data_IF_583731050678
#
_entry.id   IF_583731050678
#
_cell.length_a   1.000
_cell.length_b   1.000
_cell.length_c   1.000
_cell.angle_alpha   90.00
_cell.angle_beta   90.00
_cell.angle_gamma   90.00
#
_symmetry.space_group_name_H-M   'P 1'
#
loop_
_entity.id
_entity.type
_entity.pdbx_description
1 polymer ?
#
# COMPACT_ATOMS: atom_id res chain seq x y z
N UNK A 1 13.14 -11.88 -26.72
CA UNK A 1 12.98 -10.51 -26.63
C UNK A 1 13.17 -9.78 -25.28
N UNK A 2 14.31 -9.27 -25.27
CA UNK A 2 15.03 -9.10 -24.29
C UNK A 2 14.36 -7.88 -22.89
N UNK A 3 13.76 -7.39 -21.73
CA UNK A 3 13.99 -6.13 -21.85
C UNK A 3 15.07 -5.79 -20.91
N UNK A 4 15.54 -5.29 -21.47
CA UNK A 4 16.70 -4.30 -21.06
C UNK A 4 15.76 -3.00 -20.53
N UNK A 5 15.94 -3.64 -18.66
CA UNK A 5 16.80 -2.88 -17.88
C UNK A 5 18.33 -3.09 -17.46
N UNK A 6 18.51 -1.71 -17.61
CA UNK A 6 20.04 -1.59 -17.54
C UNK A 6 20.14 -1.59 -15.58
N UNK A 7 21.02 -2.48 -15.30
CA UNK A 7 21.62 -2.75 -13.76
C UNK A 7 20.45 -3.63 -12.91
N UNK A 8 21.05 -5.06 -12.91
CA UNK A 8 20.15 -6.10 -11.88
C UNK A 8 19.84 -5.96 -10.27
N UNK A 9 20.11 -4.37 -9.87
CA UNK A 9 19.78 -3.60 -8.75
C UNK A 9 19.46 -2.25 -8.78
N UNK A 10 18.69 -1.88 -7.54
CA UNK A 10 18.75 -0.59 -7.50
C UNK A 10 18.72 -0.57 -5.55
N UNK A 11 18.85 0.62 -5.41
CA UNK A 11 18.96 1.44 -3.97
C UNK A 11 17.73 2.37 -3.77
N UNK A 12 17.13 2.36 -2.25
CA UNK A 12 16.17 2.88 -1.93
C UNK A 12 16.40 3.61 -0.66
N UNK A 13 16.06 4.69 -0.29
CA UNK A 13 16.11 5.53 1.13
C UNK A 13 15.14 5.17 1.87
N UNK A 14 15.06 4.83 2.86
CA UNK A 14 13.54 4.83 3.97
C UNK A 14 12.55 3.86 2.76
N UNK A 15 12.23 3.25 2.67
CA UNK A 15 11.60 2.50 1.20
C UNK A 15 10.38 2.00 2.14
N UNK A 16 9.01 3.14 1.50
CA UNK A 16 7.76 2.75 1.75
C UNK A 16 7.08 1.35 0.91
N UNK A 17 7.13 0.23 1.18
CA UNK A 17 6.04 -0.51 0.72
C UNK A 17 4.73 -0.52 0.13
N UNK A 18 4.76 -0.61 -0.83
CA UNK A 18 3.13 -0.58 -1.52
C UNK A 18 3.10 -1.76 -2.36
N UNK A 19 1.73 -2.49 -2.25
CA UNK A 19 0.85 -3.38 -3.05
C UNK A 19 -0.28 -2.66 -4.06
N UNK A 20 -0.13 -2.86 -5.53
CA UNK A 20 -1.11 -1.71 -5.88
C UNK A 20 -2.00 -2.65 -6.74
N UNK A 21 -3.58 -2.86 -7.01
CA UNK A 21 -4.34 -3.26 -8.16
C UNK A 21 -4.09 -2.35 -9.25
N UNK A 22 -3.72 -3.28 -10.64
CA UNK A 22 -3.68 -2.04 -11.84
C UNK A 22 -4.64 -3.25 -12.85
N UNK A 23 -4.85 -2.21 -13.58
CA UNK A 23 -5.50 -2.11 -14.91
C UNK A 23 -4.53 -1.31 -15.89
N UNK A 24 -5.03 -2.12 -17.17
CA UNK A 24 -4.57 -2.46 -18.28
C UNK A 24 -5.33 -2.65 -19.42
N UNK A 25 -5.92 -1.76 -20.35
CA UNK A 25 -6.78 -2.41 -21.38
C UNK A 25 -7.67 -3.44 -20.77
N UNK A 26 -7.81 -4.61 -21.04
CA UNK A 26 -8.66 -5.28 -20.37
C UNK A 26 -8.19 -6.47 -19.64
N UNK A 27 -6.97 -6.15 -18.80
CA UNK A 27 -6.25 -6.99 -18.08
C UNK A 27 -6.17 -5.93 -16.80
N UNK A 28 -6.44 -6.86 -15.79
CA UNK A 28 -5.81 -6.41 -14.11
C UNK A 28 -4.63 -7.71 -13.90
N UNK A 29 -4.24 -6.21 -12.88
CA UNK A 29 -2.82 -7.22 -12.56
C UNK A 29 -2.47 -6.33 -11.16
N UNK A 30 -1.80 -6.85 -10.75
CA UNK A 30 -0.71 -6.34 -9.32
C UNK A 30 0.78 -6.14 -9.30
N UNK A 31 1.34 -5.16 -8.74
CA UNK A 31 2.34 -4.17 -8.80
C UNK A 31 2.43 -4.20 -7.06
N UNK A 32 3.40 -4.72 -7.15
CA UNK A 32 3.91 -4.87 -5.82
C UNK A 32 5.30 -3.53 -6.03
N UNK A 33 5.45 -2.79 -5.40
CA UNK A 33 6.40 -1.51 -5.24
C UNK A 33 7.18 -1.13 -4.08
N UNK A 34 8.25 0.04 -4.25
CA UNK A 34 8.68 0.52 -3.49
C UNK A 34 9.14 1.84 -3.51
N UNK A 35 8.43 2.85 -2.56
CA UNK A 35 8.85 4.03 -2.92
C UNK A 35 9.88 4.69 -1.87
N UNK A 36 10.53 5.73 -2.18
CA UNK A 36 11.74 6.36 -1.40
C UNK A 36 10.93 7.01 -1.11
N UNK A 37 10.81 7.27 0.44
CA UNK A 37 10.80 8.18 1.52
C UNK A 37 11.55 9.88 1.12
N UNK A 38 12.88 9.83 0.60
CA UNK A 38 13.59 11.04 0.47
C UNK A 38 13.22 11.29 -1.08
N UNK A 39 13.43 10.83 -2.18
CA UNK A 39 13.78 10.97 -3.37
C UNK A 39 11.97 11.14 -3.98
N UNK A 40 11.10 10.41 -3.23
CA UNK A 40 9.82 10.24 -3.68
C UNK A 40 9.48 8.87 -5.47
N UNK A 41 10.67 8.57 -5.55
CA UNK A 41 10.48 7.82 -6.70
C UNK A 41 10.00 6.68 -6.55
N UNK A 42 9.24 6.22 -7.07
CA UNK A 42 8.51 4.93 -7.27
C UNK A 42 9.03 3.70 -8.11
N UNK A 43 9.57 2.41 -7.05
CA UNK A 43 9.68 1.79 -8.21
C UNK A 43 8.94 0.30 -8.14
N UNK A 44 8.38 -0.27 -8.99
CA UNK A 44 7.57 -2.00 -9.43
C UNK A 44 9.18 -2.91 -8.80
N UNK A 45 8.95 -3.33 -7.85
CA UNK A 45 9.62 -4.80 -7.75
C UNK A 45 9.13 -5.64 -7.56
N UNK A 46 7.71 -6.04 -7.92
CA UNK A 46 7.17 -7.15 -8.78
C UNK A 46 5.54 -7.36 -9.27
N UNK A 47 5.79 -8.05 -9.96
CA UNK A 47 4.52 -7.99 -10.89
C UNK A 47 3.57 -9.25 -10.89
N UNK A 48 2.08 -9.22 -10.71
CA UNK A 48 2.02 -11.00 -11.23
C UNK A 48 0.12 -10.60 -11.27
N UNK A 49 -0.03 -11.51 -12.20
CA UNK A 49 -1.35 -11.14 -13.26
C UNK A 49 -1.44 -12.66 -12.85
N UNK A 50 -2.99 -12.93 -12.82
CA UNK A 50 -4.07 -14.00 -13.55
C UNK A 50 -3.61 -14.43 -15.31
N UNK A 51 -2.62 -15.59 -15.30
CA UNK A 51 -2.98 -15.95 -16.76
C UNK A 51 -3.28 -17.67 -17.13
N UNK A 52 -4.96 -17.29 -17.91
CA UNK A 52 -5.36 -18.27 -18.06
C UNK A 52 -5.39 -19.21 -19.12
N UNK A 53 -5.46 -20.85 -18.76
CA UNK A 53 -5.32 -21.91 -19.49
C UNK A 53 -5.92 -23.64 -19.19
N UNK A 54 -5.77 -23.88 -20.22
CA UNK A 54 -6.30 -25.28 -20.16
C UNK A 54 -6.40 -26.01 -18.66
N UNK A 55 -4.86 -25.95 -17.98
CA UNK A 55 -4.71 -26.38 -16.42
C UNK A 55 -4.86 -25.46 -15.38
N UNK A 56 -5.86 -24.67 -15.55
CA UNK A 56 -6.06 -23.56 -14.47
C UNK A 56 -5.63 -22.58 -14.46
N UNK A 57 -5.69 -21.91 -12.90
CA UNK A 57 -5.29 -20.29 -13.12
C UNK A 57 -3.79 -20.56 -12.11
N UNK A 58 -2.71 -19.49 -12.66
CA UNK A 58 -1.40 -19.29 -11.64
C UNK A 58 -1.35 -17.83 -11.73
N UNK A 59 -0.64 -17.67 -10.88
CA UNK A 59 0.19 -16.39 -10.59
C UNK A 59 1.00 -16.44 -11.53
N UNK A 60 1.42 -15.40 -12.29
CA UNK A 60 2.19 -15.78 -12.91
C UNK A 60 2.91 -13.92 -12.76
N UNK A 61 4.31 -14.12 -13.50
CA UNK A 61 5.10 -12.53 -14.04
C UNK A 61 3.80 -12.16 -15.11
N UNK A 62 3.38 -10.59 -15.03
CA UNK A 62 2.62 -9.77 -15.65
C UNK A 62 3.12 -9.22 -16.54
N UNK A 63 3.87 -9.94 -18.02
CA UNK A 63 4.34 -8.92 -18.85
C UNK A 63 4.30 -7.38 -19.02
N UNK A 64 5.52 -6.69 -18.34
CA UNK A 64 5.20 -5.16 -18.13
C UNK A 64 4.90 -4.53 -19.29
N UNK A 65 3.83 -3.45 -19.93
CA UNK A 65 3.06 -2.91 -20.76
C UNK A 65 4.74 -2.42 -21.37
N UNK A 66 5.23 -2.91 -22.75
CA UNK A 66 6.37 -2.58 -22.91
C UNK A 66 6.66 -1.81 -23.79
N UNK A 67 5.50 -0.44 -24.06
CA UNK A 67 5.74 0.55 -24.70
C UNK A 67 6.20 1.41 -23.56
N UNK A 68 6.83 2.46 -23.85
CA UNK A 68 7.79 3.18 -23.42
C UNK A 68 6.72 4.36 -22.15
N UNK A 69 5.72 4.62 -22.05
CA UNK A 69 5.07 5.14 -20.73
C UNK A 69 3.44 4.29 -20.97
N UNK A 70 3.61 3.34 -20.25
CA UNK A 70 2.01 2.52 -20.70
C UNK A 70 1.09 3.46 -19.56
N UNK A 71 -0.08 4.48 -19.71
CA UNK A 71 -1.14 5.08 -18.95
C UNK A 71 -2.02 3.40 -18.54
N UNK A 72 -1.78 3.08 -16.85
CA UNK A 72 -2.65 2.09 -16.03
C UNK A 72 -3.17 2.96 -15.02
N UNK A 73 -4.80 2.21 -14.57
CA UNK A 73 -5.45 1.84 -13.56
C UNK A 73 -4.42 1.72 -12.61
N UNK A 74 -4.85 2.70 -11.51
CA UNK A 74 -4.35 2.11 -10.46
C UNK A 74 -4.55 2.40 -8.76
N UNK A 75 -4.80 1.60 -8.17
CA UNK A 75 -4.99 1.80 -6.55
C UNK A 75 -3.88 0.97 -5.56
N UNK A 76 -3.14 1.68 -5.34
CA UNK A 76 -1.91 1.75 -4.24
C UNK A 76 -2.41 1.35 -2.67
N UNK A 77 -1.96 0.63 -1.96
CA UNK A 77 -1.97 0.46 -0.81
C UNK A 77 -0.61 0.25 0.41
N UNK A 78 -0.25 0.59 1.41
CA UNK A 78 1.08 0.44 2.06
C UNK A 78 0.91 -0.95 2.20
N UNK A 79 1.61 -1.35 2.11
CA UNK A 79 2.41 -2.59 2.85
C UNK A 79 3.57 -2.44 3.85
N UNK A 80 3.45 -3.42 5.22
CA UNK A 80 4.75 -3.34 5.86
C UNK A 80 5.99 -4.08 5.03
N UNK A 81 7.01 -4.20 5.77
CA UNK A 81 8.02 -5.33 5.09
C UNK A 81 8.03 -6.62 5.54
N UNK A 82 7.45 -6.63 6.89
CA UNK A 82 7.13 -8.30 7.29
C UNK A 82 6.23 -8.80 6.29
N UNK A 83 4.84 -7.92 6.03
CA UNK A 83 3.82 -8.27 4.56
C UNK A 83 4.41 -8.56 3.49
N UNK A 84 5.43 -8.21 3.15
CA UNK A 84 5.89 -8.30 2.17
C UNK A 84 6.78 -9.62 1.88
N UNK A 85 7.68 -9.21 2.86
CA UNK A 85 8.16 -10.99 3.44
C UNK A 85 7.47 -12.36 3.50
N UNK A 86 6.21 -11.83 3.70
CA UNK A 86 5.49 -12.68 4.09
C UNK A 86 4.74 -13.37 2.47
N UNK A 87 4.25 -12.52 1.80
CA UNK A 87 4.01 -12.54 0.52
C UNK A 87 5.50 -13.39 -0.58
N UNK A 88 6.23 -13.01 -0.04
CA UNK A 88 7.53 -13.86 -0.72
C UNK A 88 7.48 -15.15 -0.40
N UNK A 89 7.53 -15.35 0.67
CA UNK A 89 7.44 -17.04 1.24
C UNK A 89 6.13 -17.72 0.88
N UNK A 90 4.93 -16.52 1.07
CA UNK A 90 3.89 -17.52 0.46
C UNK A 90 3.94 -18.17 -1.41
N UNK A 91 4.64 -16.82 -2.01
CA UNK A 91 4.89 -17.30 -3.70
C UNK A 91 6.04 -18.66 -3.40
N UNK A 92 6.99 -18.89 -2.59
CA UNK A 92 8.18 -19.62 -2.92
C UNK A 92 7.29 -20.87 -2.55
N UNK A 93 6.58 -21.36 -1.08
CA UNK A 93 5.42 -22.47 -1.20
C UNK A 93 5.23 -22.59 -2.32
N UNK A 94 4.73 -21.57 -3.07
CA UNK A 94 3.32 -21.81 -4.07
C UNK A 94 4.48 -22.49 -5.26
N UNK A 95 5.63 -22.27 -5.81
CA UNK A 95 6.46 -22.67 -6.96
C UNK A 95 7.03 -24.02 -6.22
N UNK A 96 7.03 -24.26 -4.84
CA UNK A 96 7.39 -25.91 -4.72
C UNK A 96 6.39 -26.56 -4.76
N UNK A 97 5.27 -26.03 -4.23
CA UNK A 97 4.10 -27.26 -4.46
C UNK A 97 3.33 -27.20 -5.83
N UNK A 98 3.22 -26.46 -6.26
CA UNK A 98 2.74 -26.39 -8.12
C UNK A 98 3.36 -26.17 -9.16
N UNK A 99 5.23 -26.23 -8.73
CA UNK A 99 5.73 -25.87 -10.19
C UNK A 99 5.16 -24.35 -11.10
N UNK A 100 5.18 -23.75 -10.53
CA UNK A 100 4.40 -22.51 -11.03
C UNK A 100 5.61 -21.56 -11.93
N UNK A 101 5.42 -21.13 -12.71
CA UNK A 101 6.50 -20.23 -13.37
C UNK A 101 6.78 -19.22 -12.78
N UNK A 102 8.25 -18.76 -12.30
CA UNK A 102 8.70 -17.67 -11.47
C UNK A 102 8.57 -16.13 -11.61
N UNK A 103 7.46 -16.12 -10.00
CA UNK A 103 7.68 -14.12 -10.90
C UNK A 103 8.68 -13.83 -10.58
N UNK A 104 8.91 -12.66 -11.61
CA UNK A 104 9.59 -11.37 -11.57
C UNK A 104 9.24 -11.14 -10.23
N UNK A 105 10.12 -10.76 -9.08
CA UNK A 105 10.30 -9.73 -8.22
C UNK A 105 11.76 -9.24 -7.67
N UNK A 106 12.19 -8.33 -7.15
CA UNK A 106 12.82 -7.90 -6.66
C UNK A 106 13.03 -7.82 -5.32
N UNK A 107 13.93 -8.66 -4.32
CA UNK A 107 14.25 -8.76 -2.77
C UNK A 107 15.64 -7.70 -2.57
N UNK A 108 15.42 -6.95 -1.07
CA UNK A 108 16.34 -6.63 -0.64
C UNK A 108 17.28 -7.71 -0.36
N UNK A 109 19.21 -7.28 -0.93
CA UNK A 109 20.10 -7.67 -1.40
C UNK A 109 20.43 -8.58 -0.02
N UNK A 110 19.95 -7.69 1.02
CA UNK A 110 20.65 -8.14 2.36
C UNK A 110 19.83 -9.83 2.61
N UNK A 111 18.58 -9.82 2.48
CA UNK A 111 18.18 -10.78 2.66
C UNK A 111 18.90 -12.36 1.70
N UNK A 112 19.66 -11.94 0.53
CA UNK A 112 20.47 -12.90 -0.07
C UNK A 112 21.19 -13.68 0.40
N UNK A 113 22.31 -12.87 0.81
CA UNK A 113 23.79 -12.92 1.90
C UNK A 113 23.54 -13.29 3.23
N UNK A 114 22.79 -13.98 3.86
CA UNK A 114 22.53 -14.69 4.81
C UNK A 114 22.97 -13.71 6.39
N UNK A 115 23.28 -12.71 5.74
CA UNK A 115 23.87 -11.68 7.08
C UNK A 115 22.89 -11.61 8.10
N UNK A 116 22.76 -12.55 9.05
CA UNK A 116 21.98 -12.62 9.97
C UNK A 116 21.96 -11.10 10.83
N UNK A 117 20.82 -9.93 10.89
CA UNK A 117 21.05 -9.10 12.15
C UNK A 117 21.31 -7.64 11.67
N UNK A 118 21.62 -7.39 10.82
CA UNK A 118 22.48 -6.26 10.13
C UNK A 118 21.26 -5.46 10.30
N UNK A 119 20.90 -3.85 11.05
CA UNK A 119 19.89 -3.37 11.63
C UNK A 119 19.73 -2.84 10.30
N UNK A 120 18.28 -2.23 10.19
CA UNK A 120 17.39 -1.47 8.97
C UNK A 120 17.87 -0.57 9.25
N UNK A 121 19.06 -0.57 7.99
CA UNK A 121 19.39 0.59 7.01
C UNK A 121 18.88 1.51 6.49
N UNK A 122 18.88 2.54 6.40
CA UNK A 122 18.15 3.82 6.07
C UNK A 122 17.98 3.90 4.10
N UNK A 123 19.25 3.04 3.70
CA UNK A 123 19.07 2.42 2.53
C UNK A 123 19.14 1.50 2.14
N UNK A 124 18.03 0.94 1.36
CA UNK A 124 18.21 -0.64 0.75
C UNK A 124 18.50 -0.99 -0.22
N UNK A 125 19.47 -1.91 -0.71
CA UNK A 125 19.74 -2.54 -2.01
C UNK A 125 18.58 -3.29 -2.63
N UNK A 126 17.87 -3.51 -3.77
CA UNK A 126 17.49 -4.48 -4.31
C UNK A 126 17.75 -5.28 -5.17
N UNK A 127 17.47 -6.66 -5.41
CA UNK A 127 18.15 -7.39 -6.39
C UNK A 127 17.02 -8.79 -7.11
N UNK A 128 16.84 -7.75 -8.37
CA UNK A 128 16.10 -8.62 -9.12
C UNK A 128 16.41 -10.15 -9.39
N UNK A 129 15.33 -10.96 -9.15
CA UNK A 129 15.62 -12.64 -9.40
C UNK A 129 15.24 -13.14 -10.08
N UNK A 130 14.07 -12.81 -11.25
CA UNK A 130 13.80 -12.92 -12.94
C UNK A 130 14.67 -12.98 -14.09
N UNK A 131 16.15 -12.72 -13.55
CA UNK A 131 17.31 -12.88 -14.17
C UNK A 131 17.71 -14.19 -14.14
N UNK A 132 17.48 -15.04 -13.32
CA UNK A 132 17.79 -16.34 -12.73
C UNK A 132 17.57 -17.40 -12.73
N UNK A 133 16.48 -17.91 -13.68
CA UNK A 133 15.83 -18.93 -13.81
C UNK A 133 16.93 -19.72 -14.17
N UNK A 134 18.57 -18.94 -14.51
CA UNK A 134 19.83 -19.75 -15.01
C UNK A 134 20.63 -19.61 -14.40
N UNK A 135 20.50 -18.85 -12.95
CA UNK A 135 21.49 -18.70 -12.00
C UNK A 135 21.10 -19.49 -11.33
N UNK A 136 22.12 -20.48 -10.80
CA UNK A 136 21.74 -21.27 -9.14
C UNK A 136 21.84 -20.93 -8.03
N UNK A 137 22.17 -19.36 -7.81
CA UNK A 137 22.61 -19.35 -6.50
C UNK A 137 21.56 -18.10 -5.92
N UNK A 138 20.63 -17.56 -6.44
CA UNK A 138 19.49 -16.65 -6.23
C UNK A 138 18.07 -16.95 -6.52
N UNK A 139 17.82 -17.68 -6.00
CA UNK A 139 16.31 -18.86 -6.88
C UNK A 139 15.61 -18.44 -5.28
N UNK A 140 14.41 -17.71 -5.34
CA UNK A 140 13.25 -18.15 -3.91
C UNK A 140 13.16 -18.84 -3.36
N UNK A 141 13.64 -19.91 -3.87
CA UNK A 141 13.78 -21.34 -2.54
C UNK A 141 15.13 -21.38 -1.62
N UNK A 142 16.14 -20.39 -2.08
CA UNK A 142 17.43 -20.44 -1.83
C UNK A 142 17.07 -19.34 -0.75
N UNK A 143 16.39 -18.52 -0.65
CA UNK A 143 16.08 -17.34 0.74
C UNK A 143 15.78 -18.42 1.62
N UNK A 144 16.41 -17.57 2.61
CA UNK A 144 16.77 -17.96 3.72
C UNK A 144 15.54 -17.39 4.34
N UNK A 145 14.14 -17.76 4.88
CA UNK A 145 12.81 -16.57 5.56
C UNK A 145 12.06 -17.61 6.71
N UNK A 146 13.26 -18.66 7.15
CA UNK A 146 12.49 -19.29 8.87
C UNK A 146 12.22 -18.48 10.03
N UNK A 147 13.01 -17.04 9.57
CA UNK A 147 12.90 -16.25 10.85
C UNK A 147 11.17 -15.12 11.29
N UNK A 148 10.21 -16.09 9.54
CA UNK A 148 9.13 -15.97 9.44
C UNK A 148 8.07 -16.68 10.41
N UNK A 149 7.22 -16.01 11.48
CA UNK A 149 5.98 -17.00 12.03
C UNK A 149 5.73 -17.73 10.92
N UNK A 150 5.42 -19.31 11.02
CA UNK A 150 5.16 -19.88 9.64
C UNK A 150 3.49 -19.43 9.52
N UNK A 151 2.91 -19.11 10.47
CA UNK A 151 1.28 -18.50 10.67
C UNK A 151 1.09 -17.62 9.19
N UNK A 152 1.57 -17.96 7.78
CA UNK A 152 1.64 -17.43 6.91
C UNK A 152 -0.48 -17.27 6.78
N UNK A 153 -1.11 -16.25 6.80
CA UNK A 153 -2.39 -16.07 6.91
C UNK A 153 -2.95 -16.71 5.35
N UNK A 154 -1.97 -16.78 3.99
CA UNK A 154 -2.28 -17.02 3.06
C UNK A 154 -3.16 -18.74 2.73
N UNK A 155 -4.27 -18.95 2.48
CA UNK A 155 -4.20 -20.40 2.48
C UNK A 155 -4.33 -20.42 1.11
N UNK A 156 -3.62 -21.14 0.25
CA UNK A 156 -2.95 -21.10 -0.88
C UNK A 156 -4.19 -21.98 -1.85
N UNK A 157 -4.96 -22.99 -1.48
CA UNK A 157 -6.25 -23.45 -1.98
C UNK A 157 -7.23 -22.38 -1.78
N UNK A 158 -7.42 -21.49 -0.83
CA UNK A 158 -8.66 -20.48 -0.66
C UNK A 158 -8.13 -19.39 -2.15
N UNK A 159 -6.60 -18.83 -1.96
CA UNK A 159 -6.30 -18.41 -2.96
C UNK A 159 -6.52 -18.90 -4.26
N UNK A 160 -6.40 -20.27 -4.76
CA UNK A 160 -6.32 -20.84 -5.78
C UNK A 160 -8.28 -20.88 -6.42
N UNK A 161 -8.83 -21.37 -5.19
CA UNK A 161 -10.45 -21.47 -5.11
C UNK A 161 -11.27 -20.25 -5.56
N UNK A 162 -10.94 -19.14 -4.49
CA UNK A 162 -11.45 -17.68 -5.17
C UNK A 162 -11.51 -17.22 -6.42
N UNK A 163 -10.36 -18.16 -7.04
CA UNK A 163 -10.12 -18.10 -8.66
C UNK A 163 -11.07 -18.49 -9.47
N UNK A 164 -12.03 -18.84 -9.16
CA UNK A 164 -13.26 -19.43 -10.19
C UNK A 164 -12.95 -19.33 -11.64
N UNK A 165 -13.68 -20.05 -12.91
CA UNK A 165 -13.36 -19.77 -14.09
C UNK A 165 -13.98 -18.92 -14.89
N UNK A 166 -14.61 -18.12 -13.85
CA UNK A 166 -15.51 -16.80 -14.32
C UNK A 166 -14.95 -15.73 -13.31
N UNK A 167 -14.24 -15.74 -12.60
CA UNK A 167 -13.80 -14.94 -11.60
C UNK A 167 -12.81 -14.22 -12.72
N UNK A 168 -12.75 -12.71 -13.12
CA UNK A 168 -11.66 -11.99 -14.01
C UNK A 168 -10.40 -11.74 -12.57
N UNK A 169 -9.31 -11.19 -13.92
CA UNK A 169 -7.88 -10.83 -13.15
C UNK A 169 -8.20 -10.00 -11.84
N UNK A 170 -9.31 -9.01 -12.18
CA UNK A 170 -9.14 -7.77 -10.91
C UNK A 170 -9.89 -8.68 -9.52
N UNK A 171 -10.58 -9.74 -9.84
CA UNK A 171 -10.66 -10.21 -8.62
C UNK A 171 -9.53 -10.88 -7.36
N UNK A 172 -9.00 -11.87 -8.19
CA UNK A 172 -7.67 -12.13 -7.91
C UNK A 172 -6.60 -10.96 -7.45
N UNK A 173 -6.05 -10.22 -7.95
CA UNK A 173 -5.44 -9.14 -7.52
C UNK A 173 -5.89 -8.47 -6.45
N UNK A 174 -7.10 -8.37 -6.08
CA UNK A 174 -7.89 -7.62 -4.95
C UNK A 174 -7.79 -8.44 -3.92
N UNK A 175 -8.02 -9.90 -3.90
CA UNK A 175 -8.01 -10.93 -3.22
C UNK A 175 -6.51 -11.06 -2.11
N UNK A 176 -5.90 -11.00 -3.08
CA UNK A 176 -4.40 -11.49 -2.75
C UNK A 176 -3.91 -10.13 -2.08
N UNK A 177 -4.48 -8.85 -2.34
CA UNK A 177 -3.74 -7.60 -1.69
C UNK A 177 -4.75 -7.68 -0.09
N UNK A 178 -6.07 -7.84 -0.18
CA UNK A 178 -6.61 -8.03 0.70
C UNK A 178 -5.82 -9.19 2.05
N UNK A 179 -5.80 -10.35 1.69
CA UNK A 179 -5.36 -11.40 2.11
C UNK A 179 -3.68 -10.80 2.98
N UNK A 180 -3.06 -9.97 2.15
CA UNK A 180 -1.77 -9.53 2.52
C UNK A 180 -1.93 -8.42 3.80
N UNK A 181 -3.09 -7.63 3.31
CA UNK A 181 -2.77 -6.57 4.50
C UNK A 181 -4.09 -6.73 5.15
N UNK A 182 -4.34 -8.02 5.86
CA UNK A 182 -5.17 -8.73 6.45
C UNK A 182 -6.75 -7.39 6.45
N UNK A 183 -6.64 -7.43 4.93
CA UNK A 183 -8.28 -6.11 5.11
C UNK A 183 -9.26 -7.01 4.35
N UNK A 184 -10.48 -6.97 5.22
CA UNK A 184 -11.55 -7.49 4.27
C UNK A 184 -11.64 -6.87 3.23
N UNK A 185 -12.02 -5.31 3.03
CA UNK A 185 -12.64 -4.76 2.01
C UNK A 185 -11.34 -4.15 1.43
N UNK A 186 -11.15 -3.61 0.10
CA UNK A 186 -10.13 -2.79 -0.85
C UNK A 186 -11.26 -1.64 -0.80
N UNK A 187 -10.97 -0.56 -0.51
CA UNK A 187 -11.99 0.93 -0.77
C UNK A 187 -11.64 0.93 -2.18
N UNK A 188 -12.72 1.45 -2.78
CA UNK A 188 -12.48 1.84 -4.43
C UNK A 188 -11.95 0.98 -5.41
N UNK A 189 -11.65 -0.42 -4.86
CA UNK A 189 -11.22 -1.39 -5.98
C UNK A 189 -12.47 -2.25 -5.76
N UNK A 190 -12.98 -2.13 -7.33
CA UNK A 190 -14.15 -2.62 -7.58
C UNK A 190 -13.76 -4.21 -8.04
N UNK A 191 -14.42 -5.37 -8.00
CA UNK A 191 -14.30 -6.79 -8.45
C UNK A 191 -14.82 -6.52 -10.06
N UNK A 192 -15.35 -6.01 -10.57
CA UNK A 192 -15.54 -5.74 -11.87
C UNK A 192 -14.41 -4.95 -12.74
N UNK A 193 -13.89 -5.72 -13.41
CA UNK A 193 -13.05 -5.22 -14.57
C UNK A 193 -13.11 -4.11 -15.43
N UNK A 194 -14.41 -4.22 -16.00
CA UNK A 194 -14.96 -2.85 -16.49
C UNK A 194 -15.05 -1.65 -16.12
N UNK A 195 -15.09 -1.61 -15.11
CA UNK A 195 -15.01 -0.16 -13.66
C UNK A 195 -13.84 -0.26 -13.47
N UNK A 196 -12.91 1.68 -14.24
CA UNK A 196 -11.74 1.73 -14.30
C UNK A 196 -11.06 2.08 -13.15
N UNK A 197 -10.13 1.96 -12.30
CA UNK A 197 -9.69 2.48 -10.60
C UNK A 197 -9.82 4.10 -10.66
N UNK A 198 -9.43 4.58 -9.48
CA UNK A 198 -9.51 5.38 -9.13
C UNK A 198 -8.03 6.81 -9.66
N UNK A 199 -7.76 6.29 -9.80
CA UNK A 199 -6.02 6.57 -10.28
C UNK A 199 -5.90 6.47 -11.64
N UNK A 200 -5.00 7.06 -11.93
CA UNK A 200 -4.14 6.51 -13.72
C UNK A 200 -2.62 7.40 -13.30
N UNK A 201 -1.78 6.32 -13.94
CA UNK A 201 -0.09 6.40 -13.83
C UNK A 201 0.58 6.04 -14.84
N UNK A 202 1.84 6.58 -15.47
CA UNK A 202 2.46 6.19 -16.22
C UNK A 202 3.55 5.26 -15.75
N UNK A 203 3.33 3.96 -16.19
CA UNK A 203 4.36 2.88 -16.05
C UNK A 203 5.36 2.68 -17.39
N UNK A 204 6.33 3.17 -16.73
CA UNK A 204 7.79 3.20 -17.86
C UNK A 204 8.76 2.17 -16.98
N UNK A 205 9.42 1.48 -17.77
CA UNK A 205 10.69 0.70 -17.44
C UNK A 205 10.74 0.76 -16.18
N UNK A 206 9.52 -0.17 -15.58
CA UNK A 206 9.00 -0.07 -13.43
C UNK A 206 9.37 0.65 -12.79
N UNK A 207 8.89 2.31 -13.34
CA UNK A 207 9.33 3.40 -12.51
C UNK A 207 7.75 3.84 -12.91
N UNK A 208 7.01 3.98 -12.13
CA UNK A 208 6.11 5.25 -11.91
C UNK A 208 6.14 6.30 -11.65
N UNK A 209 5.91 7.12 -12.81
CA UNK A 209 6.13 8.63 -12.73
C UNK A 209 5.76 9.29 -12.17
N UNK A 210 3.98 9.11 -11.82
CA UNK A 210 3.04 9.71 -11.69
C UNK A 210 3.16 9.81 -10.16
N UNK A 211 2.94 11.02 -9.23
CA UNK A 211 2.85 10.44 -7.64
C UNK A 211 1.39 10.12 -7.19
N UNK A 212 1.66 8.80 -6.88
CA UNK A 212 0.66 7.53 -5.78
C UNK A 212 0.31 8.33 -4.92
N UNK A 213 -0.92 8.28 -5.00
CA UNK A 213 -1.63 8.04 -3.57
C UNK A 213 -1.44 7.05 -2.81
N UNK A 214 -0.51 6.52 -2.06
CA UNK A 214 -0.88 5.13 -1.56
C UNK A 214 -1.71 4.93 -0.65
N UNK A 215 -2.53 4.27 -0.14
CA UNK A 215 -3.65 4.28 1.11
C UNK A 215 -3.13 3.44 1.91
N UNK A 216 -2.97 3.95 3.64
CA UNK A 216 -3.16 3.19 4.56
C UNK A 216 -3.77 2.21 4.55
N UNK A 217 -4.00 1.24 4.74
CA UNK A 217 -4.88 -0.08 5.51
C UNK A 217 -6.19 0.50 6.17
N UNK A 218 -6.98 0.23 5.28
CA UNK A 218 -8.34 0.40 5.90
C UNK A 218 -8.64 0.20 7.70
N UNK A 219 -9.63 0.06 7.79
CA UNK A 219 -10.23 0.05 9.38
C UNK A 219 -10.77 -1.10 8.95
N UNK A 220 -10.86 -1.81 10.31
CA UNK A 220 -11.57 -3.45 10.50
C UNK A 220 -12.58 -3.26 10.39
N UNK A 221 -13.49 -4.44 9.67
CA UNK A 221 -14.81 -4.32 10.13
C UNK A 221 -15.07 -4.81 11.17
N UNK A 222 -14.61 -5.69 11.87
CA UNK A 222 -14.66 -6.70 13.19
C UNK A 222 -14.02 -5.87 14.25
N UNK A 223 -14.68 -4.43 14.71
CA UNK A 223 -13.96 -3.80 15.17
C UNK A 223 -14.50 -4.20 16.93
N UNK A 224 -13.63 -4.23 17.76
CA UNK A 224 -13.59 -4.48 18.92
C UNK A 224 -14.42 -3.15 19.80
N UNK A 225 -15.30 -4.02 20.57
CA UNK A 225 -17.01 -2.97 20.88
C UNK A 225 -16.33 -1.44 21.84
N UNK A 226 -14.94 -2.35 22.64
CA UNK A 226 -14.12 -1.11 23.25
C UNK A 226 -13.74 -0.06 22.83
N UNK A 227 -13.42 0.19 21.42
CA UNK A 227 -12.87 1.07 20.18
C UNK A 227 -13.34 1.65 19.46
N UNK A 228 -14.78 1.48 19.47
CA UNK A 228 -15.46 1.78 18.61
C UNK A 228 -15.76 2.85 18.21
N UNK A 229 -15.64 4.09 19.04
CA UNK A 229 -15.77 5.53 18.76
C UNK A 229 -14.20 5.74 18.31
N UNK A 230 -12.91 5.29 18.59
CA UNK A 230 -11.99 5.26 17.95
C UNK A 230 -11.96 5.24 16.43
N UNK A 231 -12.25 3.75 16.21
CA UNK A 231 -12.45 3.14 15.12
C UNK A 231 -13.30 4.08 14.21
N UNK A 232 -14.20 5.31 15.14
CA UNK A 232 -15.11 5.72 14.04
C UNK A 232 -14.16 7.04 13.99
N UNK A 233 -13.47 7.64 14.71
CA UNK A 233 -12.68 9.05 14.38
C UNK A 233 -11.78 8.20 12.74
N UNK A 234 -10.73 7.50 12.89
CA UNK A 234 -9.93 6.55 12.33
C UNK A 234 -10.73 6.57 10.62
N UNK A 235 -12.12 5.98 10.69
CA UNK A 235 -13.19 5.94 9.54
C UNK A 235 -13.47 7.89 8.97
N UNK A 236 -13.40 8.20 10.17
CA UNK A 236 -13.62 9.85 9.20
C UNK A 236 -12.51 10.14 8.56
N UNK A 237 -11.33 10.14 9.01
CA UNK A 237 -10.08 10.44 8.79
C UNK A 237 -9.61 9.60 7.07
N UNK A 238 -9.80 8.67 7.15
CA UNK A 238 -9.71 7.67 5.98
C UNK A 238 -10.56 7.83 4.51
N UNK A 239 -11.83 8.35 4.82
CA UNK A 239 -12.93 8.75 3.98
C UNK A 239 -12.70 10.41 3.97
N UNK A 240 -11.51 10.64 4.86
CA UNK A 240 -10.82 11.75 3.90
C UNK A 240 -9.85 11.73 3.20
N UNK A 241 -9.17 11.19 3.60
CA UNK A 241 -8.00 10.67 2.74
C UNK A 241 -8.70 10.63 1.21
N UNK A 242 -9.79 9.37 1.42
CA UNK A 242 -10.12 9.48 0.35
C UNK A 242 -10.18 10.56 -0.87
N UNK A 243 -11.17 11.49 -0.28
CA UNK A 243 -11.66 12.89 -0.45
C UNK A 243 -10.56 13.61 -1.20
N UNK A 244 -9.56 13.38 -0.31
CA UNK A 244 -8.31 14.45 -0.73
C UNK A 244 -7.97 13.82 -2.10
N UNK A 245 -7.78 12.71 -2.28
CA UNK A 245 -7.08 12.23 -3.22
C UNK A 245 -7.58 12.37 -4.11
N UNK A 246 -9.39 11.77 -4.14
CA UNK A 246 -10.01 12.21 -5.67
C UNK A 246 -10.11 13.55 -6.16
N UNK A 247 -10.33 14.31 -5.38
CA UNK A 247 -10.17 15.63 -5.86
C UNK A 247 -8.92 16.72 -6.23
N UNK A 248 -7.87 15.62 -6.19
CA UNK A 248 -6.75 16.15 -6.22
C UNK A 248 -6.89 16.38 -7.93
N UNK A 249 -6.09 17.82 -8.35
CA UNK A 249 -6.27 18.29 -9.76
C UNK A 249 -4.89 18.67 -10.53
N UNK A 250 -4.12 18.55 -11.92
CA UNK A 250 -2.97 18.67 -11.70
C UNK A 250 -2.52 20.22 -11.81
N UNK A 251 -3.30 21.11 -11.19
CA UNK A 251 -3.24 22.39 -10.62
C UNK A 251 -2.55 22.49 -8.81
N UNK A 252 -3.83 21.55 -8.01
CA UNK A 252 -3.28 21.71 -6.96
C UNK A 252 -3.05 20.00 -6.47
N UNK A 253 -2.22 19.80 -6.85
CA UNK A 253 -1.66 18.17 -7.18
C UNK A 253 -0.78 17.85 -5.79
N UNK A 254 0.09 18.81 -5.90
CA UNK A 254 1.12 18.68 -4.60
C UNK A 254 0.39 19.12 -2.80
N UNK A 255 -0.56 20.29 -3.15
CA UNK A 255 -1.17 20.62 -1.99
C UNK A 255 -1.65 19.44 -1.42
N UNK A 256 -2.70 18.61 -2.22
CA UNK A 256 -3.80 17.39 -2.16
C UNK A 256 -2.68 16.42 -1.63
N UNK A 257 -1.32 16.56 -2.28
CA UNK A 257 -0.12 15.07 -1.94
C UNK A 257 0.11 15.36 -0.58
N UNK A 258 0.81 16.91 -0.25
CA UNK A 258 1.21 16.96 1.40
C UNK A 258 0.23 16.94 2.09
N UNK A 259 -0.99 17.44 1.78
CA UNK A 259 -2.06 17.24 2.61
C UNK A 259 -2.64 15.88 3.06
N UNK A 260 -2.59 14.84 2.01
CA UNK A 260 -2.84 13.72 2.20
C UNK A 260 -1.50 12.39 2.81
N UNK A 261 -0.09 12.72 2.53
CA UNK A 261 0.41 11.94 3.71
C UNK A 261 0.40 12.44 5.05
N UNK A 262 0.18 13.93 5.19
CA UNK A 262 0.28 14.10 6.39
C UNK A 262 -0.91 13.34 7.12
N UNK A 263 -2.53 13.44 6.07
CA UNK A 263 -3.65 12.73 7.14
C UNK A 263 -2.95 11.14 7.13
N UNK A 264 -2.33 10.62 6.01
CA UNK A 264 -1.57 9.54 6.33
C UNK A 264 -1.40 8.81 7.46
N UNK A 265 -0.30 9.94 7.89
CA UNK A 265 0.82 9.53 8.77
C UNK A 265 0.42 9.92 10.22
N UNK A 266 -0.50 10.50 10.34
CA UNK A 266 -1.45 10.79 11.50
C UNK A 266 -1.95 9.23 11.53
N UNK A 267 -2.99 8.85 10.44
CA UNK A 267 -3.85 7.93 10.35
C UNK A 267 -2.85 6.99 10.79
N UNK A 268 -2.42 6.44 10.05
CA UNK A 268 -1.79 4.90 10.46
C UNK A 268 -0.14 5.33 12.09
N UNK A 269 -0.63 6.26 12.20
CA UNK A 269 0.45 6.09 13.80
C UNK A 269 -0.56 5.62 14.97
N UNK A 270 -2.15 6.21 14.66
CA UNK A 270 -3.65 6.12 15.55
C UNK A 270 -3.63 4.63 15.26
N UNK A 271 -4.26 4.07 13.91
CA UNK A 271 -3.95 2.50 13.36
C UNK A 271 -3.16 1.93 13.95
N UNK A 272 -2.12 1.91 14.38
CA UNK A 272 -1.01 0.97 14.94
C UNK A 272 -1.35 1.10 16.44
N UNK A 273 -1.21 1.84 17.17
CA UNK A 273 -1.31 2.03 18.34
C UNK A 273 -2.63 1.10 18.66
N UNK A 274 -3.89 1.59 17.85
CA UNK A 274 -5.34 0.81 18.73
C UNK A 274 -5.08 -0.62 18.16
N UNK A 275 -4.31 -1.00 17.07
CA UNK A 275 -4.06 -2.45 16.80
C UNK A 275 -3.44 -3.29 17.93
N UNK A 276 -2.50 -2.46 18.39
CA UNK A 276 -1.57 -3.04 19.40
C UNK A 276 -2.09 -2.70 20.55
N UNK A 277 -3.41 -2.40 20.60
CA UNK A 277 -4.09 -2.40 22.65
C UNK A 277 -4.16 -1.47 22.59
N UNK A 278 -2.78 -0.38 22.62
CA UNK A 278 -1.83 0.56 23.82
C UNK A 278 -2.41 1.92 23.22
N UNK A 279 -4.21 2.13 23.26
CA UNK A 279 -4.25 3.61 22.99
C UNK A 279 -6.17 3.13 23.25
N UNK A 280 -6.36 4.23 23.90
CA UNK A 280 -7.49 4.89 24.27
C UNK A 280 -8.22 6.31 23.31
N UNK A 281 -9.21 6.60 23.39
CA UNK A 281 -9.90 7.96 23.25
C UNK A 281 -9.39 9.44 23.65
N UNK A 282 -8.91 9.20 24.79
CA UNK A 282 -8.34 10.30 25.60
C UNK A 282 -6.79 10.60 24.67
N UNK A 283 -5.93 9.49 24.88
CA UNK A 283 -4.56 9.34 23.73
C UNK A 283 -4.69 9.64 22.64
N UNK A 284 -5.70 9.33 21.90
CA UNK A 284 -6.45 9.39 20.36
C UNK A 284 -6.66 10.99 20.09
N UNK A 285 -7.18 11.74 20.64
CA UNK A 285 -7.60 12.90 21.22
C UNK A 285 -6.65 14.25 21.28
N UNK A 286 -5.86 13.92 22.33
CA UNK A 286 -4.34 14.35 22.78
C UNK A 286 -3.66 14.18 21.18
N UNK A 287 -3.22 13.06 20.91
CA UNK A 287 -2.42 13.21 19.77
C UNK A 287 -3.08 13.87 18.87
N UNK A 288 -4.09 13.84 17.97
CA UNK A 288 -4.98 14.59 17.38
C UNK A 288 -4.92 15.66 17.60
N UNK A 289 -5.31 16.34 18.78
CA UNK A 289 -4.79 17.77 18.77
C UNK A 289 -3.01 18.21 18.87
N UNK A 290 -2.33 18.06 19.76
CA UNK A 290 -0.97 17.83 19.31
C UNK A 290 -0.90 17.89 17.49
N UNK A 291 -0.68 16.87 17.66
CA UNK A 291 -0.60 16.76 15.54
C UNK A 291 -1.21 17.81 14.51
N UNK A 292 -2.20 18.12 14.84
CA UNK A 292 -3.09 19.74 14.25
C UNK A 292 -2.64 20.70 14.81
N UNK A 293 -2.20 21.03 16.13
CA UNK A 293 -1.95 22.77 16.44
C UNK A 293 0.27 22.93 16.57
N UNK A 294 0.48 21.74 15.89
CA UNK A 294 1.70 21.73 15.46
C UNK A 294 2.13 22.50 14.32
N UNK A 295 2.94 23.86 14.38
CA UNK A 295 2.94 24.62 13.26
C UNK A 295 3.20 24.43 12.22
N UNK A 296 3.89 23.31 11.76
CA UNK A 296 4.19 23.02 10.40
C UNK A 296 3.05 22.24 9.94
N UNK A 297 2.45 21.77 10.77
CA UNK A 297 1.08 20.73 10.17
C UNK A 297 0.02 21.27 9.70
N UNK A 298 -0.05 22.62 10.74
CA UNK A 298 -0.99 23.55 11.18
C UNK A 298 -1.62 24.17 9.63
N UNK A 299 -0.04 24.58 9.29
CA UNK A 299 -0.12 25.29 8.29
C UNK A 299 -0.53 24.40 7.03
N UNK A 300 -0.30 23.20 6.36
CA UNK A 300 -0.48 22.19 5.51
C UNK A 300 -1.99 22.05 5.48
N UNK A 301 -2.25 21.78 6.74
CA UNK A 301 -4.18 21.52 7.10
C UNK A 301 -4.93 22.70 6.58
N UNK A 302 -4.18 24.35 6.78
CA UNK A 302 -5.20 25.27 6.62
C UNK A 302 -5.05 25.69 5.02
N UNK A 303 -3.91 25.39 4.35
CA UNK A 303 -3.91 25.96 3.18
C UNK A 303 -4.88 25.15 2.08
N UNK A 304 -5.72 25.97 1.61
CA UNK A 304 -6.87 26.00 0.28
C UNK A 304 -5.88 25.73 -0.88
N UNK A 305 -6.35 24.61 -1.66
CA UNK A 305 -5.71 24.50 -2.93
C UNK A 305 -6.17 25.38 -4.00
N UNK A 306 -6.85 26.62 -3.80
CA UNK A 306 -6.42 27.88 -4.48
C UNK A 306 -7.56 28.91 -4.07
N UNK A 307 -6.41 30.09 -3.50
CA UNK A 307 -7.10 31.05 -2.12
C UNK A 307 -6.73 32.79 -3.28
N UNK A 308 -8.04 33.05 -3.15
CA UNK A 308 -8.15 34.35 -2.90
C UNK A 308 -8.99 34.46 -1.49
N UNK A 309 -9.53 33.68 -1.08
CA UNK A 309 -10.35 33.99 0.49
C UNK A 309 -9.82 33.12 1.35
N UNK A 310 -9.65 33.49 3.03
CA UNK A 310 -9.70 32.30 3.92
C UNK A 310 -10.25 32.12 4.89
N UNK A 311 -10.97 30.87 3.97
CA UNK A 311 -12.37 29.81 4.29
C UNK A 311 -11.36 28.55 5.47
N UNK A 312 -11.82 28.39 6.46
CA UNK A 312 -11.70 26.88 6.94
C UNK A 312 -11.33 25.82 5.64
N UNK A 313 -10.87 24.50 5.38
CA UNK A 313 -10.22 23.47 4.90
C UNK A 313 -11.42 22.80 5.44
N UNK A 314 -11.71 21.61 4.64
CA UNK A 314 -12.75 20.50 4.95
C UNK A 314 -12.00 20.03 5.94
N UNK A 315 -10.60 19.82 5.71
CA UNK A 315 -9.68 18.58 6.61
C UNK A 315 -9.85 19.39 7.97
N UNK A 316 -9.47 20.84 8.35
CA UNK A 316 -9.70 21.21 9.35
C UNK A 316 -11.08 21.45 9.74
N UNK A 317 -12.29 21.45 9.45
CA UNK A 317 -13.17 20.99 9.84
C UNK A 317 -14.06 20.09 10.25
N UNK A 318 -13.36 19.29 9.72
CA UNK A 318 -13.20 17.36 9.89
C UNK A 318 -12.37 17.42 11.77
N UNK A 319 -11.42 17.61 12.01
CA UNK A 319 -10.54 17.90 13.21
C UNK A 319 -11.83 18.46 14.53
N UNK A 320 -12.52 20.04 13.72
CA UNK A 320 -13.02 20.87 14.73
C UNK A 320 -14.10 19.76 15.13
N UNK A 321 -15.13 18.88 14.05
CA UNK A 321 -16.30 18.15 14.66
C UNK A 321 -15.45 17.18 15.35
N UNK A 322 -14.80 16.54 14.97
CA UNK A 322 -13.81 15.26 15.97
C UNK A 322 -14.20 15.85 17.33
N UNK A 323 -13.01 17.00 17.97
CA UNK A 323 -12.91 17.44 19.02
C UNK A 323 -14.14 18.09 19.82
N UNK A 324 -14.88 18.40 18.86
CA UNK A 324 -16.49 19.16 19.20
C UNK A 324 -16.76 18.02 19.94
N UNK A 325 -16.88 17.13 19.71
CA UNK A 325 -17.54 15.60 19.59
C UNK A 325 -16.87 14.64 20.60
N UNK A 326 -15.83 14.88 20.76
CA UNK A 326 -14.81 14.37 22.24
C UNK A 326 -14.01 15.14 22.72
N UNK A 327 -14.93 15.86 23.76
CA UNK A 327 -14.18 16.84 24.75
C UNK A 327 -13.04 16.26 25.59
N UNK A 328 -11.62 16.74 25.18
CA UNK A 328 -10.66 16.23 26.54
C UNK A 328 -11.85 17.04 27.74
N UNK A 329 -10.93 16.04 28.81
CA UNK A 329 -11.54 16.03 30.27
C UNK A 329 -11.31 17.53 31.05
N UNK A 330 -10.09 18.18 30.36
CA UNK A 330 -9.61 19.75 30.39
C UNK A 330 -10.30 20.29 30.15
N UNK A 331 -11.38 20.70 29.80
CA UNK A 331 -12.52 21.43 29.39
C UNK A 331 -13.62 21.45 30.53
N UNK A 332 -13.00 22.34 31.43
CA UNK A 332 -13.70 22.62 32.56
C UNK A 332 -14.46 23.47 32.31
N UNK A 333 -16.01 23.50 32.96
CA UNK A 333 -17.25 24.29 32.89
C UNK A 333 -16.85 25.97 32.59
N UNK A 334 -17.10 25.81 31.37
CA UNK A 334 -17.31 27.58 30.69
C UNK A 334 -17.59 28.33 31.59
N UNK A 335 -17.40 28.85 32.49
CA UNK A 335 -17.98 30.00 33.34
C UNK A 335 -19.00 30.56 32.42
N UNK A 336 -20.67 30.78 32.63
CA UNK A 336 -21.79 31.58 32.39
C UNK A 336 -21.64 32.63 33.12
#
# INVERSE_FOLDING_TARGET
MEYKYDKNSFTCKKPEFFMAVCGYKNHSYMIIGVKDSVTQEQFVIGMLGRRGGLMGTFLTNERMPQNSQSLIDIQAFSISQNQYKSLIQFLKQMKISHKANAAAFAVPSNWLNNTGDQPEKDEVSFTWLSHMANSQTNRIEDLDLSDLDESTSYDPEQIRQGISLDNNCRTAAKHLTQATMNAESLPNVSSFFLRSLPFKAHLSQGIISDKLFIYPPPPPVQKKSENAVEWEILNRMYIRLDKIAKSASSKGMDESYKKFELLKTLYQQQYDKLTDGNHNLHDLMDDIKQYIEQEANAAIIDTPRNSFFHFKTSTRKMFEQIQKENPSSDSGPAKK
#
